data_IF_425597230506
#
_entry.id   IF_425597230506
#
_cell.length_a   1.000
_cell.length_b   1.000
_cell.length_c   1.000
_cell.angle_alpha   90.00
_cell.angle_beta   90.00
_cell.angle_gamma   90.00
#
_symmetry.space_group_name_H-M   'P 1'
#
loop_
_entity.id
_entity.type
_entity.pdbx_description
1 polymer ?
#
# COMPACT_ATOMS: atom_id res chain seq x y z
N UNK A 1 -22.82 28.00 -21.60
CA UNK A 1 -22.36 26.29 -20.00
C UNK A 1 -23.72 25.39 -20.57
N UNK A 2 -23.23 24.39 -20.62
CA UNK A 2 -23.82 23.24 -21.09
C UNK A 2 -24.50 22.36 -20.15
N UNK A 3 -24.81 22.83 -18.84
CA UNK A 3 -25.74 22.60 -17.08
C UNK A 3 -25.75 23.89 -16.92
N UNK A 4 -27.23 23.76 -16.18
CA UNK A 4 -27.70 24.93 -15.42
C UNK A 4 -27.15 24.42 -13.88
N UNK A 5 -27.43 25.42 -12.62
CA UNK A 5 -27.49 24.94 -11.61
C UNK A 5 -28.14 23.54 -10.82
N UNK A 6 -29.31 23.66 -10.97
CA UNK A 6 -29.95 22.78 -10.78
C UNK A 6 -29.90 21.04 -11.43
N UNK A 7 -29.17 21.25 -12.54
CA UNK A 7 -28.58 20.25 -13.41
C UNK A 7 -27.49 19.74 -12.85
N UNK A 8 -26.60 20.30 -12.03
CA UNK A 8 -25.67 19.75 -11.94
C UNK A 8 -25.79 18.99 -10.47
N UNK A 9 -26.77 19.72 -9.76
CA UNK A 9 -26.63 19.54 -8.28
C UNK A 9 -27.67 18.22 -8.68
N UNK A 10 -28.73 17.54 -9.73
CA UNK A 10 -29.17 16.55 -10.08
C UNK A 10 -28.76 15.19 -10.33
N UNK A 11 -27.56 15.45 -11.15
CA UNK A 11 -26.49 14.62 -11.34
C UNK A 11 -25.50 14.24 -10.54
N UNK A 12 -25.29 15.68 -10.11
CA UNK A 12 -24.63 15.20 -8.90
C UNK A 12 -24.53 14.13 -7.54
N UNK A 13 -25.76 13.73 -7.09
CA UNK A 13 -26.92 13.18 -6.24
C UNK A 13 -26.91 11.56 -7.03
N UNK A 14 -26.46 11.73 -8.44
CA UNK A 14 -26.90 10.18 -9.05
C UNK A 14 -25.36 9.95 -9.75
N UNK A 15 -24.39 10.32 -10.00
CA UNK A 15 -23.16 10.04 -10.11
C UNK A 15 -22.37 10.47 -9.40
N UNK A 16 -21.62 9.60 -8.48
CA UNK A 16 -20.15 9.71 -7.63
C UNK A 16 -19.12 10.40 -8.57
N UNK A 17 -18.86 9.89 -9.76
CA UNK A 17 -17.90 10.80 -10.44
C UNK A 17 -18.24 12.37 -10.81
N UNK A 18 -19.53 12.86 -11.35
CA UNK A 18 -19.87 14.00 -11.29
C UNK A 18 -19.53 15.05 -10.03
N UNK A 19 -20.56 14.30 -8.58
CA UNK A 19 -19.78 14.70 -7.13
C UNK A 19 -18.24 14.67 -6.60
N UNK A 20 -17.49 14.16 -7.41
CA UNK A 20 -16.03 14.34 -7.30
C UNK A 20 -15.39 15.33 -8.15
N UNK A 21 -16.27 15.64 -9.49
CA UNK A 21 -15.56 16.75 -10.10
C UNK A 21 -16.25 18.10 -9.56
N UNK A 22 -17.39 18.15 -9.39
CA UNK A 22 -17.78 19.25 -7.61
C UNK A 22 -17.13 19.67 -6.93
N UNK A 23 -16.76 18.16 -6.21
CA UNK A 23 -15.87 18.67 -5.23
C UNK A 23 -14.44 19.41 -4.86
N UNK A 24 -13.96 19.35 -6.56
CA UNK A 24 -12.52 19.70 -7.00
C UNK A 24 -13.00 21.31 -7.93
N UNK A 25 -14.25 21.51 -8.06
CA UNK A 25 -13.87 22.31 -8.81
C UNK A 25 -13.81 23.82 -8.04
N UNK A 26 -12.91 24.48 -8.97
CA UNK A 26 -12.09 26.02 -8.96
C UNK A 26 -12.61 26.70 -9.75
N UNK A 27 -12.81 28.20 -9.29
CA UNK A 27 -12.87 28.95 -9.57
C UNK A 27 -11.60 29.68 -10.61
N UNK A 28 -12.03 29.90 -12.41
CA UNK A 28 -10.65 30.50 -12.81
C UNK A 28 -10.85 31.63 -13.85
N UNK A 29 -12.51 31.89 -14.16
CA UNK A 29 -12.59 33.13 -14.31
C UNK A 29 -14.93 33.37 -15.15
N UNK A 30 -15.42 34.17 -15.33
CA UNK A 30 -16.36 34.28 -15.08
C UNK A 30 -17.37 35.13 -14.39
N UNK A 31 -18.85 34.60 -14.27
CA UNK A 31 -19.43 34.79 -12.87
C UNK A 31 -19.77 34.01 -11.88
N UNK A 32 -18.94 34.98 -10.70
CA UNK A 32 -18.12 34.42 -9.13
C UNK A 32 -18.97 34.27 -8.22
N UNK A 33 -20.14 34.94 -8.65
CA UNK A 33 -21.96 35.02 -8.03
C UNK A 33 -22.55 33.46 -8.15
N UNK A 34 -22.65 33.03 -9.63
CA UNK A 34 -22.62 31.38 -10.04
C UNK A 34 -22.03 30.66 -9.84
N UNK A 35 -20.96 30.94 -9.67
CA UNK A 35 -19.77 29.68 -8.48
C UNK A 35 -19.92 29.39 -7.24
N UNK A 36 -20.17 30.54 -6.66
CA UNK A 36 -20.28 30.41 -5.07
C UNK A 36 -21.44 29.92 -5.03
N UNK A 37 -22.39 30.37 -5.62
CA UNK A 37 -23.74 29.45 -5.50
C UNK A 37 -23.60 28.05 -5.68
N UNK A 38 -23.19 27.66 -6.64
CA UNK A 38 -22.49 26.68 -6.64
C UNK A 38 -21.89 25.60 -5.50
N UNK A 39 -21.10 26.18 -5.13
CA UNK A 39 -20.25 25.63 -3.72
C UNK A 39 -21.27 25.82 -2.63
N UNK A 40 -22.52 26.22 -2.60
CA UNK A 40 -22.96 26.15 -1.45
C UNK A 40 -23.87 25.33 -1.52
N UNK A 41 -24.18 25.01 -2.73
CA UNK A 41 -25.80 24.40 -2.96
C UNK A 41 -25.01 22.73 -3.30
N UNK A 42 -23.30 22.39 -3.56
CA UNK A 42 -22.30 21.36 -3.55
C UNK A 42 -22.80 20.83 -1.91
N UNK A 43 -22.47 21.39 -0.67
CA UNK A 43 -21.98 21.24 0.92
C UNK A 43 -23.47 21.20 1.29
N UNK A 44 -24.56 22.09 0.69
CA UNK A 44 -26.15 21.77 1.45
C UNK A 44 -27.37 20.93 1.05
N UNK A 45 -26.55 20.20 -0.97
CA UNK A 45 -27.60 19.54 -1.04
C UNK A 45 -27.63 18.40 -1.38
N UNK A 46 -25.75 18.47 -1.56
CA UNK A 46 -24.96 17.08 -2.62
C UNK A 46 -24.50 16.53 -1.16
N UNK A 47 -23.37 17.01 -0.22
CA UNK A 47 -22.35 16.62 0.43
C UNK A 47 -23.38 16.10 1.72
N UNK A 48 -24.58 15.76 2.02
CA UNK A 48 -25.15 15.98 3.15
C UNK A 48 -24.97 14.68 4.00
N UNK A 49 -25.09 14.95 5.16
CA UNK A 49 -25.09 13.71 6.26
C UNK A 49 -23.45 13.46 7.12
N UNK A 50 -22.77 12.33 6.84
CA UNK A 50 -21.67 12.02 7.37
C UNK A 50 -20.46 11.94 6.35
N UNK A 51 -21.26 11.20 5.53
CA UNK A 51 -20.10 11.58 3.96
C UNK A 51 -19.89 9.80 3.84
N UNK A 52 -20.23 9.02 4.83
CA UNK A 52 -20.18 7.20 4.92
C UNK A 52 -20.46 6.75 3.53
N UNK A 53 -21.21 7.38 2.15
CA UNK A 53 -21.58 6.84 1.28
C UNK A 53 -20.47 7.09 0.17
N UNK A 54 -19.96 8.56 0.37
CA UNK A 54 -18.89 9.21 -0.25
C UNK A 54 -17.81 7.75 -0.38
N UNK A 55 -16.97 7.43 1.25
CA UNK A 55 -15.89 6.66 1.33
C UNK A 55 -16.18 5.81 1.15
N UNK A 56 -17.24 4.77 0.94
CA UNK A 56 -17.26 3.59 0.81
C UNK A 56 -17.22 3.37 -1.00
N UNK A 57 -17.98 4.42 -1.68
CA UNK A 57 -18.10 4.81 -2.60
C UNK A 57 -16.28 5.13 -3.62
N UNK A 58 -15.64 5.32 -3.11
CA UNK A 58 -14.38 6.21 -3.26
C UNK A 58 -13.33 4.56 -2.67
N UNK A 59 -13.21 3.90 -2.08
CA UNK A 59 -12.68 2.98 -1.91
C UNK A 59 -13.43 2.04 -2.60
N UNK A 60 -14.32 1.29 -2.73
CA UNK A 60 -15.09 0.57 -3.87
C UNK A 60 -13.95 0.79 -5.21
N UNK A 61 -14.49 1.92 -5.80
CA UNK A 61 -13.52 2.66 -7.15
C UNK A 61 -12.06 2.12 -7.46
N UNK A 62 -11.60 2.50 -5.90
CA UNK A 62 -9.83 2.33 -5.81
C UNK A 62 -9.98 0.90 -6.33
N UNK A 63 -10.41 -0.25 -5.05
CA UNK A 63 -10.36 -1.51 -5.11
C UNK A 63 -10.43 -2.41 -6.59
N UNK A 64 -11.82 -2.04 -7.45
CA UNK A 64 -12.02 -1.69 -8.38
C UNK A 64 -11.03 -1.79 -9.58
N UNK A 65 -10.39 -1.08 -9.28
CA UNK A 65 -9.18 0.01 -10.38
C UNK A 65 -8.03 -1.10 -10.32
N UNK A 66 -7.82 -1.48 -8.91
CA UNK A 66 -6.60 -2.46 -8.61
C UNK A 66 -6.72 -3.32 -8.97
N UNK A 67 -7.94 -3.85 -9.10
CA UNK A 67 -8.21 -5.49 -9.47
C UNK A 67 -7.86 -5.49 -10.86
N UNK A 68 -8.29 -4.38 -11.75
CA UNK A 68 -7.96 -4.16 -13.73
C UNK A 68 -6.43 -3.74 -13.80
N UNK A 69 -6.01 -3.24 -13.06
CA UNK A 69 -4.11 -2.46 -13.70
C UNK A 69 -3.29 -4.00 -12.69
N UNK A 70 -3.87 -4.97 -12.06
CA UNK A 70 -2.93 -5.50 -11.08
C UNK A 70 -2.67 -5.51 -9.60
N UNK A 71 -2.48 -6.29 -8.92
CA UNK A 71 -2.62 -6.28 -7.55
C UNK A 71 -1.67 -6.29 -6.50
N UNK A 72 -0.68 -5.64 -7.91
CA UNK A 72 0.90 -5.28 -7.54
C UNK A 72 1.42 -4.33 -7.89
N UNK A 73 1.95 -3.46 -6.98
CA UNK A 73 3.08 -2.34 -7.12
C UNK A 73 4.13 -2.33 -8.07
N UNK A 74 4.36 -3.40 -8.16
CA UNK A 74 5.99 -3.48 -8.60
C UNK A 74 5.92 -4.52 -10.05
N UNK A 75 5.02 -3.92 -10.96
CA UNK A 75 4.93 -3.92 -11.99
C UNK A 75 5.87 -3.69 -12.91
N UNK A 76 6.93 -3.68 -13.60
CA UNK A 76 8.07 -3.71 -14.40
C UNK A 76 7.99 -2.34 -15.68
N UNK A 77 6.47 -2.26 -15.86
CA UNK A 77 5.90 -1.11 -16.54
C UNK A 77 4.24 -0.51 -16.44
N UNK A 78 4.78 0.03 -14.83
CA UNK A 78 3.48 0.45 -14.26
C UNK A 78 2.56 1.83 -14.96
N UNK A 79 1.55 1.76 -14.47
CA UNK A 79 0.70 2.87 -14.56
C UNK A 79 0.80 3.92 -14.02
N UNK A 80 1.39 5.27 -13.99
CA UNK A 80 1.95 6.35 -12.89
C UNK A 80 0.43 7.20 -12.50
N UNK A 81 -0.52 6.52 -13.22
CA UNK A 81 -1.80 7.28 -12.44
C UNK A 81 -2.79 6.53 -12.23
N UNK A 82 -3.14 4.95 -12.73
CA UNK A 82 -4.37 4.10 -12.18
C UNK A 82 -3.56 2.88 -11.63
N UNK A 83 -2.47 2.67 -11.07
CA UNK A 83 -1.50 1.65 -10.46
C UNK A 83 -1.59 1.67 -9.07
N UNK A 84 -1.84 0.36 -8.64
CA UNK A 84 -1.51 0.77 -6.94
C UNK A 84 -0.39 1.51 -6.51
N UNK A 85 -0.30 2.68 -4.94
CA UNK A 85 0.36 3.68 -5.04
C UNK A 85 0.98 4.70 -6.25
N UNK A 86 -0.16 4.86 -7.31
CA UNK A 86 0.01 5.93 -8.49
C UNK A 86 -1.41 7.04 -7.73
N UNK A 87 -1.14 7.83 -8.68
CA UNK A 87 -1.48 9.26 -8.25
C UNK A 87 -3.27 9.51 -8.10
N UNK A 88 -3.45 8.84 -8.60
CA UNK A 88 -5.34 8.23 -8.07
C UNK A 88 -5.18 7.60 -6.75
N UNK A 89 -4.05 7.10 -5.92
CA UNK A 89 -4.20 6.76 -4.58
C UNK A 89 -4.33 8.23 -3.93
N UNK A 90 -3.04 8.83 -4.35
CA UNK A 90 -3.18 10.37 -3.38
C UNK A 90 -4.38 10.70 -4.02
N UNK A 91 -5.46 11.08 -4.97
CA UNK A 91 -6.15 11.51 -5.14
C UNK A 91 -7.44 11.03 -4.19
N UNK A 92 -7.57 9.90 -4.54
CA UNK A 92 -8.52 9.47 -4.02
C UNK A 92 -8.51 9.67 -2.20
N UNK A 93 -6.98 9.53 -1.75
CA UNK A 93 -7.27 10.22 -0.49
C UNK A 93 -7.60 11.58 0.10
N UNK A 94 -7.21 12.60 -0.79
CA UNK A 94 -7.76 13.96 -0.72
C UNK A 94 -9.26 14.38 -1.02
N UNK A 95 -9.52 13.90 -2.39
CA UNK A 95 -11.38 13.85 -1.92
C UNK A 95 -11.92 13.50 -1.00
N UNK A 96 -11.45 12.31 -0.18
CA UNK A 96 -12.51 11.80 0.60
C UNK A 96 -12.19 12.80 1.84
N UNK A 97 -10.60 13.00 2.43
CA UNK A 97 -10.71 13.97 3.02
C UNK A 97 -10.94 15.39 3.16
N UNK A 98 -11.44 16.19 1.89
CA UNK A 98 -12.30 16.73 0.81
C UNK A 98 -13.70 17.12 1.60
N UNK A 99 -14.01 15.63 1.38
CA UNK A 99 -15.47 16.11 1.74
C UNK A 99 -15.41 15.63 2.86
N UNK A 100 -14.73 15.04 3.58
CA UNK A 100 -15.19 14.53 5.01
C UNK A 100 -14.80 15.87 5.83
N UNK A 101 -14.05 16.82 5.91
CA UNK A 101 -13.35 17.85 6.59
C UNK A 101 -13.32 19.08 5.97
N UNK A 102 -13.91 19.18 5.10
CA UNK A 102 -14.13 20.47 4.16
C UNK A 102 -13.48 21.35 4.17
N UNK A 103 -12.11 20.71 3.81
CA UNK A 103 -10.82 21.33 3.59
C UNK A 103 -10.49 21.81 2.26
N UNK A 104 -10.18 23.00 1.73
CA UNK A 104 -9.83 23.18 0.58
C UNK A 104 -8.04 22.34 0.58
N UNK A 105 -7.25 22.17 1.23
CA UNK A 105 -6.28 22.20 1.03
C UNK A 105 -5.98 20.88 1.48
N UNK A 106 -4.83 20.33 1.22
CA UNK A 106 -4.32 18.64 2.37
C UNK A 106 -3.69 18.94 3.38
N UNK A 107 -2.94 20.14 3.72
CA UNK A 107 -2.29 20.36 4.43
C UNK A 107 -2.86 20.43 6.17
N UNK A 108 -4.52 21.02 5.50
CA UNK A 108 -5.64 21.11 6.74
C UNK A 108 -5.70 19.49 7.10
N UNK A 109 -5.77 18.69 6.31
CA UNK A 109 -5.84 17.16 7.15
C UNK A 109 -5.02 16.84 8.50
N UNK A 110 -4.08 17.87 9.04
CA UNK A 110 -3.29 17.45 9.95
C UNK A 110 -4.00 18.26 10.85
N UNK A 111 -4.74 19.16 10.47
CA UNK A 111 -5.32 19.69 12.02
C UNK A 111 -6.44 19.06 12.29
N UNK A 112 -6.94 18.14 11.01
CA UNK A 112 -7.99 16.76 11.63
C UNK A 112 -7.40 14.99 11.98
N UNK A 113 -5.99 15.68 12.70
CA UNK A 113 -5.53 14.60 12.85
C UNK A 113 -5.57 13.16 12.18
N UNK A 114 -5.43 13.68 11.10
CA UNK A 114 -5.59 12.23 9.82
C UNK A 114 -4.52 12.28 9.20
N UNK A 115 -3.50 13.14 8.80
CA UNK A 115 -2.29 13.10 9.15
C UNK A 115 -1.29 13.53 10.00
N UNK A 116 0.32 12.91 10.68
CA UNK A 116 1.09 13.79 10.78
C UNK A 116 2.04 14.28 10.03
N UNK A 117 2.61 15.54 10.40
CA UNK A 117 3.41 16.93 9.49
C UNK A 117 4.44 15.82 8.74
N UNK A 118 4.80 14.84 9.37
CA UNK A 118 5.66 13.70 8.40
C UNK A 118 4.94 12.76 7.60
N UNK A 119 4.01 12.34 8.07
CA UNK A 119 2.97 11.67 6.58
C UNK A 119 2.32 12.98 5.82
N UNK A 120 2.43 14.01 6.21
CA UNK A 120 1.71 14.71 5.12
C UNK A 120 3.15 15.65 3.85
N UNK A 121 4.32 15.70 4.72
CA UNK A 121 5.30 15.86 4.18
C UNK A 121 5.78 14.71 2.95
N UNK A 122 6.05 13.48 3.41
CA UNK A 122 5.40 12.19 2.68
C UNK A 122 4.55 12.26 1.34
N UNK A 123 3.63 12.49 1.31
CA UNK A 123 2.24 12.71 0.59
C UNK A 123 3.06 14.14 -0.44
N UNK A 124 3.42 15.13 0.08
CA UNK A 124 3.58 16.45 -1.14
C UNK A 124 4.92 15.43 -1.55
N UNK A 125 6.15 14.87 -1.10
CA UNK A 125 7.16 14.21 -2.27
C UNK A 125 6.26 13.62 -3.04
N UNK A 126 5.49 12.45 -2.75
CA UNK A 126 4.69 11.62 -3.67
C UNK A 126 4.37 11.98 -4.45
N UNK A 127 3.24 12.72 -4.41
CA UNK A 127 2.47 13.73 -5.92
C UNK A 127 3.51 14.59 -6.36
N UNK A 128 4.61 15.37 -6.00
CA UNK A 128 5.37 16.38 -6.60
C UNK A 128 6.11 15.46 -7.38
N UNK A 129 6.84 14.03 -7.06
CA UNK A 129 7.50 13.28 -7.53
C UNK A 129 6.97 12.55 -9.10
N UNK A 130 5.54 11.91 -8.82
CA UNK A 130 4.80 11.26 -9.75
C UNK A 130 4.18 12.92 -10.91
N UNK A 131 3.97 13.33 -10.64
CA UNK A 131 3.92 14.44 -11.52
C UNK A 131 4.93 14.96 -12.61
N UNK A 132 6.17 14.76 -11.46
CA UNK A 132 7.42 15.42 -12.14
C UNK A 132 7.55 14.39 -12.95
N UNK A 133 7.31 13.19 -12.74
CA UNK A 133 7.96 12.34 -13.68
C UNK A 133 6.53 11.94 -15.08
N UNK A 134 5.42 12.10 -14.62
CA UNK A 134 4.24 11.92 -15.73
C UNK A 134 3.91 13.41 -16.36
N UNK A 135 4.27 14.66 -15.77
CA UNK A 135 4.71 15.88 -16.87
C UNK A 135 5.96 15.60 -17.76
N UNK A 136 7.03 15.11 -17.80
CA UNK A 136 8.25 14.51 -18.25
C UNK A 136 7.65 13.37 -19.62
N UNK A 137 6.89 12.48 -19.45
CA UNK A 137 6.44 11.41 -20.27
C UNK A 137 5.52 12.59 -21.01
N UNK A 138 4.92 12.96 -20.55
CA UNK A 138 4.08 13.31 -21.61
C UNK A 138 5.01 14.79 -22.71
N UNK A 139 5.56 15.07 -22.41
CA UNK A 139 6.83 16.22 -22.90
C UNK A 139 7.89 15.07 -23.81
N UNK A 140 8.20 14.05 -23.52
CA UNK A 140 8.79 13.22 -23.85
C UNK A 140 8.20 12.26 -25.11
N UNK A 141 6.56 12.23 -25.20
CA UNK A 141 5.96 11.74 -26.23
C UNK A 141 5.18 12.59 -26.78
N UNK A 142 4.79 13.90 -26.37
CA UNK A 142 4.46 14.46 -27.02
C UNK A 142 2.65 14.31 -27.08
N UNK A 143 2.07 13.48 -26.35
CA UNK A 143 0.84 13.42 -25.94
C UNK A 143 0.25 12.71 -24.52
N UNK A 144 -1.18 12.42 -24.23
CA UNK A 144 -0.95 12.15 -23.07
C UNK A 144 -0.74 10.46 -23.12
N UNK A 145 0.02 10.03 -22.01
CA UNK A 145 0.63 8.41 -22.20
C UNK A 145 0.57 8.83 -20.35
N UNK A 146 0.16 7.36 -19.53
CA UNK A 146 0.68 6.77 -18.19
C UNK A 146 1.12 5.78 -18.04
N UNK A 147 1.92 5.08 -19.36
CA UNK A 147 2.64 4.03 -18.84
C UNK A 147 4.06 4.32 -19.15
N UNK A 148 4.24 3.51 -17.89
CA UNK A 148 6.07 3.52 -17.96
C UNK A 148 6.86 2.55 -19.09
N UNK A 149 6.58 2.40 -19.92
CA UNK A 149 6.93 1.55 -20.79
C UNK A 149 8.33 1.04 -20.97
N UNK A 150 8.81 0.43 -21.30
CA UNK A 150 10.75 0.36 -21.50
C UNK A 150 11.33 1.01 -22.32
N UNK A 151 10.58 1.70 -23.51
CA UNK A 151 10.86 2.08 -24.43
C UNK A 151 10.96 3.56 -24.18
N UNK A 152 10.20 4.32 -23.15
CA UNK A 152 9.87 5.56 -22.55
C UNK A 152 11.21 5.99 -21.14
N UNK A 153 11.32 4.76 -20.94
CA UNK A 153 12.20 4.75 -19.04
C UNK A 153 13.48 5.15 -19.62
N UNK A 154 14.26 4.87 -20.49
CA UNK A 154 15.76 5.19 -20.68
C UNK A 154 15.50 6.66 -21.02
N UNK A 155 14.55 7.73 -21.76
CA UNK A 155 14.69 9.03 -22.27
C UNK A 155 13.69 9.66 -20.66
N UNK A 156 12.97 9.25 -20.04
CA UNK A 156 13.02 9.61 -18.72
C UNK A 156 13.67 9.94 -17.71
N UNK A 157 14.50 8.63 -17.65
CA UNK A 157 15.60 8.46 -16.54
C UNK A 157 16.84 9.68 -16.74
N UNK A 158 16.93 9.89 -18.56
CA UNK A 158 17.89 11.09 -18.57
C UNK A 158 17.61 12.06 -18.09
N UNK A 159 16.08 12.58 -19.15
CA UNK A 159 15.39 13.88 -18.42
C UNK A 159 15.13 14.54 -16.69
N UNK A 160 14.89 13.09 -16.05
CA UNK A 160 14.90 13.11 -14.58
C UNK A 160 16.33 13.41 -13.75
N UNK A 161 17.05 13.36 -14.88
CA UNK A 161 18.60 13.70 -14.08
C UNK A 161 19.20 12.42 -13.64
N UNK A 162 18.61 11.10 -13.69
CA UNK A 162 19.25 9.59 -13.38
C UNK A 162 20.21 9.51 -14.65
N UNK A 163 21.52 9.37 -14.97
CA UNK A 163 22.49 9.73 -15.84
C UNK A 163 23.55 9.08 -15.18
N UNK A 164 23.98 7.61 -16.12
CA UNK A 164 25.17 6.91 -15.56
C UNK A 164 25.41 6.53 -16.88
N UNK A 165 26.73 7.71 -17.76
CA UNK A 165 27.52 7.58 -19.51
C UNK A 165 27.79 6.30 -19.90
N UNK A 166 28.30 5.28 -18.33
CA UNK A 166 28.94 4.14 -18.47
C UNK A 166 27.96 3.15 -18.31
N UNK A 167 26.93 2.84 -18.31
CA UNK A 167 25.94 2.18 -17.55
C UNK A 167 24.48 3.14 -17.87
N UNK A 168 24.37 3.08 -18.83
CA UNK A 168 22.79 3.67 -19.31
C UNK A 168 21.39 2.48 -18.31
N UNK A 169 21.81 1.50 -18.51
CA UNK A 169 20.66 0.78 -17.65
C UNK A 169 20.56 0.59 -16.01
N UNK A 170 21.82 0.74 -15.56
CA UNK A 170 21.83 1.31 -14.04
C UNK A 170 21.24 2.90 -14.16
N UNK A 171 20.79 3.81 -14.59
CA UNK A 171 20.67 4.55 -14.64
C UNK A 171 18.78 4.51 -14.31
N UNK A 172 18.51 4.01 -16.03
CA UNK A 172 16.78 3.41 -15.41
C UNK A 172 16.34 2.67 -14.43
N UNK A 173 17.37 1.63 -13.89
CA UNK A 173 17.12 0.92 -12.62
C UNK A 173 17.14 1.84 -10.92
N UNK A 174 17.53 2.63 -11.11
CA UNK A 174 17.78 3.91 -10.03
C UNK A 174 16.38 4.81 -10.37
N UNK A 175 16.07 5.08 -11.37
CA UNK A 175 15.14 5.83 -11.54
C UNK A 175 13.65 5.25 -11.01
N UNK A 176 13.21 3.66 -11.72
CA UNK A 176 12.66 2.88 -11.05
C UNK A 176 12.51 2.40 -10.04
N UNK A 177 13.82 2.46 -9.06
CA UNK A 177 13.77 2.24 -7.99
C UNK A 177 13.18 3.24 -7.01
N UNK A 178 13.53 4.55 -7.48
CA UNK A 178 12.70 5.49 -6.57
C UNK A 178 10.99 5.83 -6.89
N UNK A 179 10.78 5.35 -8.30
CA UNK A 179 9.44 5.19 -8.52
C UNK A 179 8.64 4.24 -7.61
N UNK A 180 9.67 3.07 -7.48
CA UNK A 180 8.50 1.77 -6.89
C UNK A 180 8.61 2.46 -5.05
N UNK A 181 10.24 2.95 -4.80
CA UNK A 181 9.90 3.81 -2.99
C UNK A 181 8.75 4.29 -2.69
N UNK A 182 8.52 5.24 -3.99
CA UNK A 182 7.21 6.57 -3.78
C UNK A 182 6.12 5.93 -4.01
N UNK A 183 6.01 4.85 -5.03
CA UNK A 183 4.66 3.90 -4.88
C UNK A 183 4.05 2.97 -3.78
N UNK A 184 5.77 2.90 -2.95
CA UNK A 184 5.26 2.09 -1.73
C UNK A 184 4.90 3.11 -0.57
N UNK A 185 5.73 4.19 -0.47
CA UNK A 185 4.86 5.22 0.53
C UNK A 185 3.40 6.00 0.27
N UNK A 186 2.91 5.70 -0.90
CA UNK A 186 1.49 6.16 -1.31
C UNK A 186 0.65 4.94 -0.67
N UNK A 187 1.14 3.75 -0.99
CA UNK A 187 0.25 2.69 -0.22
C UNK A 187 0.27 2.78 1.46
N UNK A 188 1.01 2.99 1.60
CA UNK A 188 1.24 3.18 3.34
C UNK A 188 0.40 4.40 3.74
N UNK A 189 0.67 5.72 3.08
CA UNK A 189 -0.42 6.81 3.16
C UNK A 189 -1.45 6.51 2.95
N UNK A 190 -1.71 5.68 2.40
CA UNK A 190 -3.50 5.41 1.97
C UNK A 190 -4.21 4.24 3.40
N UNK A 191 -3.06 3.36 3.59
CA UNK A 191 -3.36 2.77 4.44
C UNK A 191 -3.71 3.18 6.10
N UNK A 192 -2.57 4.11 6.58
CA UNK A 192 -2.91 5.39 7.76
C UNK A 192 -4.19 5.86 7.38
N UNK A 193 -4.08 6.62 6.04
CA UNK A 193 -5.27 7.50 6.27
C UNK A 193 -6.73 6.52 6.90
N UNK A 194 -6.89 5.41 5.84
CA UNK A 194 -8.18 4.95 5.85
C UNK A 194 -8.49 4.14 7.15
N UNK A 195 -7.47 3.63 8.18
CA UNK A 195 -6.90 3.35 9.50
C UNK A 195 -7.94 4.78 10.52
N UNK A 196 -7.15 5.57 9.99
CA UNK A 196 -7.63 6.92 10.82
C UNK A 196 -9.59 7.36 10.62
N UNK A 197 -9.80 7.34 9.65
CA UNK A 197 -11.32 7.15 8.83
C UNK A 197 -12.10 6.27 9.63
N UNK A 198 -11.50 5.38 9.91
CA UNK A 198 -12.21 3.68 10.72
C UNK A 198 -12.71 4.59 12.11
N UNK A 199 -11.15 4.72 12.20
CA UNK A 199 -11.08 5.19 13.82
C UNK A 199 -12.24 6.30 14.38
N UNK A 200 -12.14 6.94 13.44
CA UNK A 200 -12.82 8.70 13.75
C UNK A 200 -14.36 8.04 13.40
N UNK A 201 -15.22 7.42 12.62
CA UNK A 201 -16.46 6.68 12.47
C UNK A 201 -16.58 5.92 13.33
N UNK A 202 -15.87 5.20 14.74
CA UNK A 202 -16.28 4.58 15.26
C UNK A 202 -17.61 5.83 15.84
N UNK A 203 -18.89 4.75 15.80
CA UNK A 203 -19.73 5.37 16.82
C UNK A 203 -19.35 4.95 18.34
N UNK A 204 -19.31 5.71 19.08
CA UNK A 204 -19.30 5.79 20.51
C UNK A 204 -20.09 4.50 20.89
N UNK A 205 -19.39 3.11 21.37
CA UNK A 205 -20.58 2.09 21.70
C UNK A 205 -20.64 2.33 23.19
N UNK A 206 -21.25 3.66 23.24
CA UNK A 206 -21.78 3.81 24.54
C UNK A 206 -23.12 2.98 24.96
N UNK A 207 -22.97 2.53 26.22
CA UNK A 207 -23.96 1.99 27.00
C UNK A 207 -24.13 0.28 26.82
N UNK A 208 -24.46 -0.40 25.75
CA UNK A 208 -24.92 -1.61 25.94
C UNK A 208 -24.26 -2.71 25.40
N UNK A 209 -22.74 -2.37 25.60
CA UNK A 209 -22.43 -3.85 25.72
C UNK A 209 -22.03 -4.36 27.20
N UNK A 210 -22.34 -3.37 27.75
CA UNK A 210 -22.05 -3.28 29.33
C UNK A 210 -23.11 -3.83 30.05
N UNK A 211 -23.96 -4.81 29.35
CA UNK A 211 -25.06 -5.39 30.66
C UNK A 211 -25.04 -7.17 30.11
N UNK A 212 -23.61 -7.87 29.68
CA UNK A 212 -23.55 -9.09 29.52
C UNK A 212 -21.90 -9.13 30.27
N UNK A 213 -21.92 -9.79 31.13
CA UNK A 213 -20.95 -10.35 32.15
C UNK A 213 -20.56 -11.40 31.25
N UNK A 214 -19.69 -11.14 30.96
CA UNK A 214 -19.09 -13.01 30.47
C UNK A 214 -17.95 -12.50 28.50
N UNK A 215 -18.10 -11.78 28.18
CA UNK A 215 -17.18 -11.57 26.96
C UNK A 215 -16.29 -10.76 26.34
N UNK A 216 -15.70 -9.79 27.58
CA UNK A 216 -14.62 -8.88 27.02
C UNK A 216 -13.78 -9.42 28.49
N UNK A 217 -13.03 -10.20 28.06
CA UNK A 217 -11.49 -10.30 29.30
C UNK A 217 -10.64 -8.72 28.75
N UNK A 218 -11.18 -8.12 30.17
CA UNK A 218 -10.07 -7.01 30.33
C UNK A 218 -8.83 -7.05 29.92
N UNK A 219 -8.15 -6.43 28.88
CA UNK A 219 -6.85 -5.98 28.52
C UNK A 219 -5.70 -6.69 29.84
N UNK A 220 -5.26 -7.95 30.14
CA UNK A 220 -3.65 -7.97 30.54
C UNK A 220 -2.80 -7.06 30.43
N UNK A 221 -2.06 -6.52 30.73
CA UNK A 221 -1.07 -5.37 30.83
C UNK A 221 0.29 -6.78 29.88
N UNK A 222 -0.10 -8.11 30.36
CA UNK A 222 1.12 -8.92 29.21
C UNK A 222 0.42 -9.59 28.39
N UNK A 223 -0.40 -9.20 27.58
CA UNK A 223 -1.04 -9.58 25.92
C UNK A 223 -0.26 -8.57 24.98
N UNK A 224 0.42 -8.75 24.18
CA UNK A 224 1.43 -7.89 23.30
C UNK A 224 0.32 -7.85 22.11
N UNK A 225 -0.20 -9.04 22.07
CA UNK A 225 -1.50 -8.50 20.47
C UNK A 225 -2.49 -9.13 21.38
N UNK A 226 -3.85 -8.58 20.42
CA UNK A 226 -5.07 -8.68 20.50
C UNK A 226 -5.51 -8.24 19.55
N UNK A 227 -7.42 -8.92 19.41
CA UNK A 227 -7.91 -8.75 17.94
C UNK A 227 -8.72 -7.36 17.97
N UNK A 228 -9.18 -6.73 17.45
CA UNK A 228 -10.21 -5.26 17.59
C UNK A 228 -11.06 -5.19 16.08
N UNK A 229 -11.63 -5.36 15.86
CA UNK A 229 -12.46 -5.70 14.53
C UNK A 229 -12.35 -6.70 13.61
N UNK A 230 -12.13 -7.70 13.98
CA UNK A 230 -11.45 -9.01 13.51
C UNK A 230 -10.04 -8.89 12.86
N UNK A 231 -9.18 -7.62 13.17
CA UNK A 231 -7.83 -7.32 13.06
C UNK A 231 -6.73 -7.35 13.98
N UNK A 232 -5.76 -8.21 13.94
CA UNK A 232 -4.61 -8.14 15.01
C UNK A 232 -4.00 -6.98 15.34
N UNK A 233 -3.74 -6.35 16.36
CA UNK A 233 -3.19 -5.48 16.32
C UNK A 233 -2.45 -5.48 17.73
N UNK A 234 -1.36 -4.59 17.99
CA UNK A 234 0.03 -4.79 18.97
C UNK A 234 -0.67 -3.65 20.15
N UNK A 235 0.15 -4.10 21.30
CA UNK A 235 0.26 -3.22 22.06
C UNK A 235 0.82 -1.64 22.03
N UNK A 236 0.93 -1.00 22.69
CA UNK A 236 1.97 0.33 22.24
C UNK A 236 3.36 0.13 22.71
N UNK A 237 3.60 -0.94 23.66
CA UNK A 237 4.99 -1.16 23.83
C UNK A 237 5.52 -2.04 23.37
N UNK A 238 4.62 -3.20 22.98
CA UNK A 238 4.69 -4.41 22.50
C UNK A 238 6.04 -4.44 22.03
N UNK A 239 6.49 -3.97 20.32
CA UNK A 239 7.78 -4.18 20.23
C UNK A 239 9.29 -3.78 20.92
N UNK A 240 8.81 -2.20 21.61
CA UNK A 240 9.68 -1.97 22.76
C UNK A 240 10.12 -2.98 23.17
N UNK A 241 9.54 -3.41 23.99
CA UNK A 241 9.38 -4.55 25.29
C UNK A 241 10.12 -5.67 24.48
N UNK A 242 9.49 -6.46 23.66
CA UNK A 242 10.21 -7.02 22.83
C UNK A 242 10.42 -7.49 21.48
N UNK A 243 11.49 -6.77 21.05
CA UNK A 243 11.46 -6.54 19.32
C UNK A 243 11.15 -8.04 18.36
N UNK A 244 11.37 -9.27 19.08
CA UNK A 244 10.81 -10.33 18.52
C UNK A 244 9.16 -10.52 18.37
N UNK A 245 8.78 -9.12 18.66
CA UNK A 245 7.01 -8.85 18.30
C UNK A 245 6.86 -8.66 16.82
N UNK A 246 8.32 -7.89 16.38
CA UNK A 246 8.12 -7.43 15.17
C UNK A 246 7.54 -8.49 14.23
N UNK A 247 8.28 -9.66 14.03
CA UNK A 247 8.42 -10.84 13.71
C UNK A 247 6.84 -11.61 13.64
N UNK A 248 6.30 -11.88 15.37
CA UNK A 248 5.38 -12.89 15.58
C UNK A 248 4.37 -12.08 15.24
N UNK A 249 4.26 -10.69 15.16
CA UNK A 249 2.86 -10.30 14.49
C UNK A 249 2.24 -10.82 13.31
N UNK A 250 3.44 -10.78 12.11
CA UNK A 250 2.74 -11.43 10.61
C UNK A 250 2.96 -12.91 10.79
N UNK A 251 3.57 -13.89 11.88
CA UNK A 251 3.16 -15.19 11.80
C UNK A 251 1.80 -15.34 13.09
N UNK A 252 1.44 -14.64 13.71
CA UNK A 252 0.09 -14.73 14.01
C UNK A 252 -0.90 -14.34 13.41
N UNK A 253 -0.93 -13.28 12.50
CA UNK A 253 -1.87 -12.89 11.44
C UNK A 253 -2.19 -13.69 10.37
N UNK A 254 -1.10 -14.68 9.51
CA UNK A 254 -1.00 -15.73 9.33
C UNK A 254 -1.84 -16.70 9.50
N UNK A 255 -1.24 -17.60 10.84
CA UNK A 255 -1.90 -18.11 11.80
C UNK A 255 -3.54 -18.30 12.03
N UNK A 256 -3.65 -17.12 12.55
CA UNK A 256 -5.15 -16.90 12.70
C UNK A 256 -6.20 -16.50 11.29
N UNK A 257 -5.57 -15.95 10.42
CA UNK A 257 -6.42 -15.80 8.75
C UNK A 257 -7.00 -14.88 9.31
N UNK A 258 -6.29 -13.51 9.63
CA UNK A 258 -6.73 -12.30 10.41
C UNK A 258 -5.70 -11.03 9.59
N UNK A 259 -6.79 -10.34 9.18
CA UNK A 259 -5.51 -8.88 9.01
C UNK A 259 -4.68 -8.45 9.75
N UNK A 260 -3.68 -7.28 9.70
CA UNK A 260 -2.84 -6.49 10.74
C UNK A 260 -3.49 -4.96 10.52
N UNK A 261 -4.01 -5.17 11.90
CA UNK A 261 -4.98 -3.45 12.03
C UNK A 261 -3.70 -2.51 11.87
N UNK A 262 -4.01 -1.18 10.95
CA UNK A 262 -2.91 -0.45 9.98
C UNK A 262 -2.23 0.51 11.50
N UNK A 263 -2.86 0.47 12.53
CA UNK A 263 -2.21 1.23 13.86
C UNK A 263 -0.94 0.71 14.09
N UNK A 264 -1.22 -0.85 13.66
CA UNK A 264 -0.05 -1.60 14.62
C UNK A 264 0.79 -1.64 13.76
N UNK A 265 0.88 -1.58 12.42
CA UNK A 265 1.37 -1.30 11.14
C UNK A 265 2.30 -0.22 11.19
N UNK A 266 1.53 0.65 11.17
CA UNK A 266 2.14 2.15 11.50
C UNK A 266 2.99 1.95 12.83
N UNK A 267 2.60 1.54 14.21
CA UNK A 267 3.76 1.62 15.40
C UNK A 267 4.36 0.78 14.97
N UNK A 268 4.69 -0.65 14.23
CA UNK A 268 5.68 -1.20 13.64
C UNK A 268 6.77 -0.53 12.87
N UNK A 269 6.35 0.00 11.80
CA UNK A 269 6.98 0.85 10.72
C UNK A 269 8.01 2.57 11.57
N UNK A 270 7.49 2.80 12.58
CA UNK A 270 8.39 3.63 13.55
C UNK A 270 8.99 2.68 14.47
N UNK A 271 8.91 1.59 14.77
CA UNK A 271 9.61 0.64 15.66
C UNK A 271 10.79 -0.26 14.74
N UNK A 272 11.08 0.07 13.60
CA UNK A 272 12.30 -0.48 12.58
C UNK A 272 13.65 -0.47 12.52
N UNK A 273 13.93 0.90 13.66
CA UNK A 273 15.05 0.64 13.97
C UNK A 273 15.41 0.07 15.61
N UNK A 274 14.22 -0.76 16.09
CA UNK A 274 14.45 -2.32 16.97
C UNK A 274 15.61 -3.39 16.31
N UNK A 275 15.22 -3.53 14.99
CA UNK A 275 15.86 -4.43 13.91
C UNK A 275 17.39 -4.31 13.96
N UNK A 276 18.05 -4.37 14.53
CA UNK A 276 19.66 -4.59 15.03
C UNK A 276 20.21 -6.01 14.51
N UNK A 277 20.91 -5.79 14.35
CA UNK A 277 22.19 -7.04 14.95
C UNK A 277 21.68 -7.75 15.77
N UNK A 278 21.49 -8.03 16.95
CA UNK A 278 21.22 -8.38 17.83
C UNK A 278 19.61 -9.28 17.95
N UNK A 279 18.88 -8.52 16.75
CA UNK A 279 17.42 -9.30 16.64
C UNK A 279 17.70 -9.79 15.46
N UNK A 280 18.68 -10.26 14.45
CA UNK A 280 19.15 -10.23 13.33
C UNK A 280 19.29 -11.96 13.90
N UNK A 281 20.27 -12.14 14.61
CA UNK A 281 21.09 -13.29 15.35
C UNK A 281 20.36 -13.69 16.43
N UNK A 282 18.77 -13.23 17.11
CA UNK A 282 18.34 -13.83 17.67
C UNK A 282 17.65 -15.48 17.57
N UNK A 283 17.97 -16.46 18.20
CA UNK A 283 17.46 -17.64 17.47
C UNK A 283 15.83 -17.92 17.81
N UNK A 284 15.05 -17.06 18.45
CA UNK A 284 13.36 -16.97 18.28
C UNK A 284 12.64 -16.41 17.26
N UNK A 285 14.05 -15.45 16.79
CA UNK A 285 12.92 -14.19 16.00
C UNK A 285 13.77 -15.46 14.24
N UNK A 286 14.93 -15.72 14.52
CA UNK A 286 14.90 -16.64 12.67
C UNK A 286 13.83 -17.88 13.00
N UNK A 287 13.74 -18.51 14.04
CA UNK A 287 12.35 -19.38 14.08
C UNK A 287 11.05 -18.93 13.72
N UNK A 288 10.75 -17.96 14.19
CA UNK A 288 9.20 -17.24 13.70
C UNK A 288 9.48 -16.91 12.61
N UNK A 289 10.57 -16.44 11.91
CA UNK A 289 10.66 -16.16 10.47
C UNK A 289 10.91 -17.15 9.78
N UNK A 290 11.82 -18.62 9.85
CA UNK A 290 11.30 -19.76 9.09
C UNK A 290 9.91 -20.39 9.44
N UNK A 291 9.18 -20.31 10.41
CA UNK A 291 7.88 -20.53 10.36
C UNK A 291 6.91 -20.12 9.93
N UNK A 292 7.11 -18.76 9.30
CA UNK A 292 6.31 -17.22 8.41
C UNK A 292 6.69 -18.27 7.09
N UNK A 293 8.04 -18.21 6.75
CA UNK A 293 8.57 -18.46 5.46
C UNK A 293 7.83 -19.60 5.17
N UNK A 294 8.04 -20.71 5.76
CA UNK A 294 7.51 -21.82 5.76
C UNK A 294 6.11 -22.70 5.61
N UNK A 295 4.97 -21.09 6.13
CA UNK A 295 3.23 -21.34 6.10
C UNK A 295 3.08 -22.33 5.88
N UNK A 296 1.89 -23.15 6.20
CA UNK A 296 1.10 -23.96 5.19
C UNK A 296 -0.17 -22.75 4.68
N UNK A 297 -0.13 -21.61 5.28
CA UNK A 297 -1.51 -20.97 5.20
C UNK A 297 -1.18 -20.57 3.58
N UNK A 298 -0.45 -18.74 4.24
CA UNK A 298 -0.24 -17.92 3.45
C UNK A 298 0.58 -17.44 3.44
N UNK A 299 2.18 -18.31 3.25
CA UNK A 299 3.63 -16.92 3.19
C UNK A 299 3.68 -16.06 2.17
N UNK A 300 3.10 -15.95 1.27
CA UNK A 300 2.85 -15.07 0.20
C UNK A 300 2.73 -13.78 0.67
N UNK A 301 1.70 -14.16 1.86
CA UNK A 301 0.78 -12.60 1.94
C UNK A 301 1.84 -12.20 2.98
N UNK A 302 2.26 -13.07 3.96
CA UNK A 302 2.75 -12.85 5.33
C UNK A 302 4.06 -11.98 5.20
N UNK A 303 5.02 -12.67 3.80
CA UNK A 303 6.12 -12.13 3.25
C UNK A 303 5.88 -10.50 2.74
N UNK A 304 4.65 -10.52 1.85
CA UNK A 304 4.58 -9.26 1.46
C UNK A 304 4.13 -8.27 2.01
N UNK A 305 3.17 -8.28 2.94
CA UNK A 305 3.29 -7.33 4.32
C UNK A 305 4.18 -7.20 5.05
N UNK A 306 5.31 -8.26 5.47
CA UNK A 306 6.42 -7.72 6.26
C UNK A 306 7.33 -7.01 4.83
N UNK A 307 7.40 -6.82 3.91
CA UNK A 307 7.80 -6.08 2.68
C UNK A 307 7.57 -4.62 3.12
N UNK A 308 6.01 -4.88 3.07
CA UNK A 308 5.35 -3.42 2.26
C UNK A 308 5.51 -2.57 3.93
N UNK A 309 5.55 -3.41 5.09
CA UNK A 309 6.19 -2.81 6.42
C UNK A 309 7.68 -2.21 6.46
N UNK A 310 8.28 -2.97 5.56
CA UNK A 310 9.95 -2.27 5.48
C UNK A 310 10.64 -3.67 6.26
N UNK A 311 9.94 -4.61 7.11
CA UNK A 311 10.29 -5.54 8.43
C UNK A 311 11.40 -6.58 7.38
N UNK A 312 10.78 -6.92 6.33
CA UNK A 312 11.56 -7.61 5.78
C UNK A 312 13.17 -7.93 5.33
N UNK A 313 13.32 -6.73 4.54
CA UNK A 313 14.38 -6.09 3.72
C UNK A 313 15.55 -5.52 5.38
N UNK A 314 14.64 -5.33 6.54
CA UNK A 314 15.52 -4.81 7.41
C UNK A 314 16.12 -6.23 8.45
N UNK A 315 15.14 -7.04 7.88
CA UNK A 315 15.22 -8.48 8.42
C UNK A 315 16.26 -9.28 8.27
N UNK A 316 16.75 -9.34 6.58
CA UNK A 316 17.00 -10.14 5.90
C UNK A 316 18.10 -8.83 4.80
N UNK A 317 19.19 -8.33 5.10
CA UNK A 317 19.68 -7.64 4.57
C UNK A 317 19.39 -8.00 3.00
N UNK A 318 20.09 -8.63 2.56
CA UNK A 318 20.58 -9.36 1.38
C UNK A 318 19.23 -9.26 0.09
N UNK A 319 18.33 -9.27 1.29
CA UNK A 319 16.62 -9.13 0.56
C UNK A 319 16.37 -7.84 0.15
N UNK A 320 16.96 -6.81 1.35
CA UNK A 320 16.56 -5.45 1.64
C UNK A 320 17.34 -5.01 0.23
N UNK A 321 18.68 -5.07 -0.20
CA UNK A 321 18.77 -4.94 -1.84
C UNK A 321 18.21 -5.30 -2.75
N UNK A 322 17.53 -5.92 -2.99
CA UNK A 322 16.46 -6.17 -3.55
C UNK A 322 15.10 -5.81 -3.79
N UNK A 323 14.81 -4.62 -3.10
CA UNK A 323 13.25 -4.46 -2.54
C UNK A 323 13.82 -2.86 -4.14
N UNK A 324 12.56 -3.32 -4.53
CA UNK A 324 12.02 -1.99 -5.57
C UNK A 324 13.11 -2.45 -6.43
N UNK A 325 13.93 -3.37 -6.15
CA UNK A 325 15.26 -3.45 -7.93
C UNK A 325 14.27 -4.13 -9.12
N UNK A 326 14.21 -3.35 -10.25
CA UNK A 326 13.58 -3.70 -11.39
C UNK A 326 14.93 -4.40 -12.29
N UNK A 327 14.60 -5.08 -13.12
CA UNK A 327 15.64 -6.03 -14.18
C UNK A 327 15.20 -5.08 -15.07
N UNK A 328 16.66 -4.01 -15.98
CA UNK A 328 15.78 -3.68 -17.15
C UNK A 328 15.83 -4.61 -18.13
N UNK A 329 14.56 -5.83 -18.74
CA UNK A 329 14.83 -6.49 -19.38
C UNK A 329 13.01 -7.27 -20.10
N UNK A 330 13.07 -7.29 -21.17
CA UNK A 330 11.32 -7.76 -21.57
C UNK A 330 11.31 -9.27 -20.86
N UNK A 331 11.80 -9.95 -19.59
CA UNK A 331 11.73 -11.35 -19.20
C UNK A 331 10.90 -11.09 -17.82
N UNK A 332 11.35 -9.72 -17.31
CA UNK A 332 10.68 -9.87 -15.69
C UNK A 332 9.47 -8.94 -16.02
N UNK A 333 8.33 -9.23 -14.76
CA UNK A 333 7.70 -8.24 -15.07
C UNK A 333 6.73 -7.67 -13.62
N UNK A 334 7.96 -8.22 -12.95
CA UNK A 334 7.99 -7.81 -11.80
C UNK A 334 9.45 -7.67 -10.76
N UNK A 335 9.45 -6.64 -10.03
CA UNK A 335 10.86 -6.57 -9.18
C UNK A 335 11.42 -7.41 -8.89
N UNK A 336 12.40 -7.71 -8.04
CA UNK A 336 13.32 -8.57 -7.44
C UNK A 336 12.59 -9.20 -6.41
N UNK A 337 12.26 -8.40 -5.73
CA UNK A 337 11.35 -8.48 -4.11
C UNK A 337 10.00 -9.18 -4.24
N UNK A 338 9.48 -8.53 -5.49
CA UNK A 338 8.31 -9.51 -5.46
C UNK A 338 7.81 -10.67 -5.93
N UNK A 339 8.61 -10.50 -7.30
CA UNK A 339 9.03 -11.99 -8.06
C UNK A 339 9.41 -13.16 -7.00
N UNK A 340 10.37 -12.38 -6.13
CA UNK A 340 11.11 -14.16 -4.71
C UNK A 340 9.77 -14.13 -3.84
N UNK A 341 8.59 -13.37 -3.49
CA UNK A 341 7.90 -13.37 -2.61
C UNK A 341 6.57 -14.01 -3.54
N UNK A 342 6.78 -13.92 -4.70
CA UNK A 342 5.71 -14.47 -5.26
C UNK A 342 5.90 -15.95 -6.11
N UNK A 343 7.16 -16.33 -5.87
CA UNK A 343 7.92 -17.61 -6.35
C UNK A 343 8.01 -18.74 -5.22
N UNK A 344 7.95 -18.09 -3.69
CA UNK A 344 7.46 -18.44 -2.82
C UNK A 344 5.91 -19.10 -2.35
N UNK A 345 4.82 -18.16 -2.96
CA UNK A 345 3.45 -18.24 -3.00
C UNK A 345 3.22 -19.38 -3.88
N UNK A 346 3.79 -19.66 -5.05
CA UNK A 346 3.53 -20.48 -6.17
C UNK A 346 4.00 -21.91 -5.84
N UNK A 347 5.25 -22.18 -4.88
CA UNK A 347 5.65 -23.46 -4.47
C UNK A 347 5.10 -23.74 -3.46
N UNK A 348 4.18 -22.95 -2.55
CA UNK A 348 3.44 -23.04 -1.47
C UNK A 348 1.89 -23.42 -2.25
N UNK A 349 1.54 -23.05 -3.10
CA UNK A 349 0.46 -23.51 -3.82
C UNK A 349 0.29 -24.72 -4.69
N UNK A 350 1.81 -25.32 -4.99
CA UNK A 350 1.82 -26.43 -5.75
C UNK A 350 2.22 -27.39 -4.41
N UNK A 351 3.07 -27.10 -3.39
CA UNK A 351 2.70 -27.77 -2.17
C UNK A 351 1.18 -28.09 -1.61
N UNK A 352 -0.19 -27.70 -1.72
CA UNK A 352 -1.26 -27.40 -1.60
C UNK A 352 -1.76 -28.13 -2.61
N UNK A 353 -1.41 -28.45 -3.44
CA UNK A 353 -1.99 -29.19 -4.91
C UNK A 353 -2.99 -28.55 -5.59
N UNK A 354 -3.20 -26.92 -5.39
CA UNK A 354 -3.87 -25.99 -6.26
C UNK A 354 -3.38 -26.15 -7.84
N UNK A 355 -2.38 -26.49 -8.51
CA UNK A 355 -1.72 -26.28 -9.22
C UNK A 355 -1.36 -27.82 -9.90
N UNK A 356 -2.52 -28.77 -9.30
CA UNK A 356 -2.11 -30.29 -9.87
C UNK A 356 -2.28 -30.70 -11.42
N UNK A 357 -3.70 -30.15 -11.95
CA UNK A 357 -3.80 -29.95 -13.07
C UNK A 357 -2.66 -29.10 -14.27
N UNK A 358 -1.98 -28.15 -13.92
CA UNK A 358 -0.69 -27.23 -14.68
C UNK A 358 0.54 -28.59 -14.52
N UNK A 359 0.63 -28.18 -12.96
CA UNK A 359 1.89 -28.74 -12.42
C UNK A 359 1.91 -30.67 -11.89
N UNK A 360 1.31 -31.35 -12.94
CA UNK A 360 1.28 -32.72 -11.82
C UNK A 360 2.43 -33.32 -10.99
N UNK A 361 3.48 -33.35 -11.51
CA UNK A 361 4.80 -33.79 -11.52
C UNK A 361 5.39 -32.73 -10.53
N UNK A 362 5.20 -31.74 -10.15
CA UNK A 362 5.59 -30.91 -9.56
C UNK A 362 5.13 -31.04 -8.04
N UNK A 363 3.66 -31.13 -8.52
CA UNK A 363 2.88 -31.24 -7.05
C UNK A 363 3.10 -32.74 -6.27
N UNK A 364 3.71 -33.99 -7.14
CA UNK A 364 3.93 -35.16 -6.48
C UNK A 364 5.07 -35.02 -5.94
N UNK A 365 6.12 -34.55 -6.61
CA UNK A 365 7.64 -34.38 -6.33
C UNK A 365 7.71 -33.74 -5.17
N UNK A 366 7.49 -32.66 -4.89
CA UNK A 366 7.14 -31.89 -3.57
C UNK A 366 7.21 -32.69 -2.29
N UNK A 367 6.73 -33.19 -2.25
CA UNK A 367 5.95 -34.45 -1.01
C UNK A 367 7.04 -35.18 -0.58
N UNK A 368 7.92 -35.51 -1.75
CA UNK A 368 9.24 -36.08 -1.34
C UNK A 368 10.28 -35.10 -0.94
N UNK A 369 10.74 -34.10 -0.71
CA UNK A 369 11.80 -33.42 -0.65
C UNK A 369 11.74 -33.40 1.15
N UNK A 370 13.15 -34.06 1.06
CA UNK A 370 13.47 -33.67 2.99
C UNK A 370 13.43 -32.94 3.67
N UNK A 371 13.74 -32.08 3.22
CA UNK A 371 13.64 -30.40 3.85
C UNK A 371 13.01 -28.94 3.22
N UNK A 372 11.48 -28.75 4.04
CA UNK A 372 10.95 -28.11 3.26
C UNK A 372 11.61 -26.56 3.85
N UNK A 373 12.45 -26.56 4.65
CA UNK A 373 12.68 -25.31 4.81
C UNK A 373 13.97 -24.94 4.40
N UNK A 374 14.82 -26.21 4.06
CA UNK A 374 16.04 -25.74 2.86
C UNK A 374 15.16 -25.28 1.79
N UNK A 375 14.15 -25.61 0.42
CA UNK A 375 13.47 -25.67 -0.52
C UNK A 375 12.53 -24.16 -0.48
N UNK A 376 12.45 -23.83 0.22
CA UNK A 376 11.21 -22.38 0.70
C UNK A 376 12.92 -21.61 0.46
N UNK A 377 13.70 -21.61 1.78
CA UNK A 377 14.63 -20.58 1.61
C UNK A 377 15.83 -20.61 0.54
N UNK A 378 15.95 -21.67 -0.61
CA UNK A 378 16.77 -21.81 -1.35
C UNK A 378 15.60 -20.79 -2.74
N UNK A 379 14.30 -20.97 -2.94
CA UNK A 379 13.49 -20.53 -3.35
C UNK A 379 13.75 -18.32 -3.09
N UNK A 380 13.13 -18.31 -1.84
CA UNK A 380 13.32 -16.55 -1.33
C UNK A 380 15.24 -16.23 -2.02
N UNK A 381 16.12 -16.95 -1.46
CA UNK A 381 17.02 -17.05 -2.14
C UNK A 381 17.92 -16.74 -3.33
N UNK A 382 17.14 -17.39 -4.40
CA UNK A 382 17.15 -18.23 -5.58
C UNK A 382 18.33 -16.93 -6.59
N UNK A 383 17.50 -15.66 -6.78
CA UNK A 383 17.68 -14.79 -7.15
C UNK A 383 18.53 -13.60 -6.63
N UNK A 384 18.52 -13.32 -5.22
CA UNK A 384 18.82 -12.33 -4.32
C UNK A 384 19.80 -11.32 -4.35
N UNK A 385 20.98 -12.32 -5.14
CA UNK A 385 22.39 -11.77 -5.46
C UNK A 385 21.90 -10.31 -6.70
N UNK A 386 20.61 -10.20 -7.26
CA UNK A 386 21.08 -9.00 -8.33
C UNK A 386 20.97 -7.75 -8.36
N UNK A 387 21.55 -7.07 -8.98
CA UNK A 387 22.47 -5.95 -8.38
C UNK A 387 23.52 -5.60 -7.49
N UNK A 388 24.34 -6.47 -6.94
CA UNK A 388 25.34 -7.00 -6.40
C UNK A 388 26.63 -6.95 -7.64
N UNK A 389 28.40 -6.60 -6.87
CA UNK A 389 29.17 -6.52 -8.23
C UNK A 389 29.38 -7.61 -8.18
#
# INVERSE_FOLDING_TARGET
ATRSLAECVRLAKQDITIRTALLEARYIWGDRALYDQLRVSFWKEIATGNGQDFVEAKLAEREARHARQGESRYLVEPNLKESKGGLRDLQTLYWIGKYLYHVDDASDLIKHNVFTADEYRTFQKAEAFLWNVRVHLHYLLGRAEERLSFDVQTGLAAALGYSNPDKPRRAVEAFMRSYFLVAKDVGDLTRIFIAALEEQHKKPKAALTRMLPGFLKPREPSDDFYVENGRLTAGPQAFARDPVNILRIFQMADEKNVDIHPHALRTLTRSLDLITDGLRANPQANRIFLETLTSRHNPEWALRMMNEAGVLGRFVPAFGHAVGLMQFNMYHHYTVDEHLIRAVGDVASIERGEHRHDNPLSTDVIKRIQSRAVLYCAILLHDIAKGLP
#
